data_IF_954274646886
#
_entry.id   IF_954274646886
#
_cell.length_a   1.000
_cell.length_b   1.000
_cell.length_c   1.000
_cell.angle_alpha   90.00
_cell.angle_beta   90.00
_cell.angle_gamma   90.00
#
_symmetry.space_group_name_H-M   'P 1'
#
loop_
_entity.id
_entity.type
_entity.pdbx_description
1 polymer ?
#
# COMPACT_ATOMS: atom_id res chain seq x y z
N UNK A 1 6.03 15.94 -3.54
CA UNK A 1 5.56 14.61 -3.73
C UNK A 1 4.77 13.83 -2.32
N UNK A 2 5.43 13.42 -1.53
CA UNK A 2 5.00 12.51 -0.25
C UNK A 2 3.57 12.81 0.32
N UNK A 3 3.45 14.94 0.06
CA UNK A 3 2.42 15.53 1.10
C UNK A 3 1.45 15.49 0.44
N UNK A 4 1.18 15.26 -0.98
CA UNK A 4 -0.15 15.46 -1.41
C UNK A 4 -0.99 13.91 -1.63
N UNK A 5 -0.18 12.68 -1.42
CA UNK A 5 -0.58 11.34 -1.08
C UNK A 5 -1.22 11.65 0.44
N UNK A 6 -0.49 11.33 1.14
CA UNK A 6 -1.14 11.63 2.56
C UNK A 6 -2.81 12.25 2.71
N UNK A 7 -3.17 13.47 1.82
CA UNK A 7 -4.42 13.91 1.45
C UNK A 7 -4.90 13.07 0.55
N UNK A 8 -4.62 12.07 0.00
CA UNK A 8 -5.51 11.74 -0.70
C UNK A 8 -5.75 10.09 -0.57
N UNK A 9 -5.44 9.55 0.66
CA UNK A 9 -5.66 8.54 1.24
C UNK A 9 -6.89 9.15 2.65
N UNK A 10 -6.11 10.41 2.84
CA UNK A 10 -6.62 10.61 4.00
C UNK A 10 -8.45 10.79 3.62
N UNK A 11 -8.45 11.48 2.64
CA UNK A 11 -10.15 11.83 2.06
C UNK A 11 -10.70 10.17 1.25
N UNK A 12 -10.14 9.56 0.67
CA UNK A 12 -10.74 8.05 0.82
C UNK A 12 -11.43 7.63 2.13
N UNK A 13 -10.67 7.72 2.69
CA UNK A 13 -10.59 6.99 4.06
C UNK A 13 -11.98 7.97 4.78
N UNK A 14 -12.03 8.90 4.57
CA UNK A 14 -13.56 9.83 5.28
C UNK A 14 -14.73 10.21 4.40
N UNK A 15 -15.16 9.35 3.29
CA UNK A 15 -16.52 9.37 2.87
C UNK A 15 -17.30 8.94 3.39
N UNK A 16 -17.38 7.94 4.54
CA UNK A 16 -18.06 6.92 5.28
C UNK A 16 -18.30 7.63 6.74
N UNK A 17 -18.82 8.66 7.06
CA UNK A 17 -19.57 8.75 8.32
C UNK A 17 -19.47 10.58 8.84
N UNK A 18 -20.39 11.47 8.46
CA UNK A 18 -20.58 12.40 8.57
C UNK A 18 -21.54 12.34 9.66
N UNK A 19 -21.10 12.40 10.89
CA UNK A 19 -21.73 12.66 12.34
C UNK A 19 -21.37 14.05 13.22
N UNK A 20 -21.80 15.13 12.63
CA UNK A 20 -22.08 16.32 13.59
C UNK A 20 -21.86 16.27 15.20
N UNK A 21 -20.92 16.60 15.57
CA UNK A 21 -20.62 16.52 17.04
C UNK A 21 -20.35 17.65 17.39
N UNK A 22 -21.39 18.57 18.05
CA UNK A 22 -21.79 19.38 18.81
C UNK A 22 -20.58 20.46 20.04
N UNK A 23 -20.03 21.14 19.80
CA UNK A 23 -19.21 21.57 21.08
C UNK A 23 -20.32 21.75 22.18
N UNK A 24 -19.22 21.74 23.20
CA UNK A 24 -19.49 22.55 24.95
C UNK A 24 -17.94 22.63 25.31
N UNK A 25 -18.16 23.98 25.45
CA UNK A 25 -17.04 24.34 26.38
C UNK A 25 -17.66 24.16 27.73
N UNK A 26 -17.00 23.52 29.11
CA UNK A 26 -17.55 24.44 30.19
C UNK A 26 -16.21 24.25 31.00
N UNK A 27 -15.73 25.35 31.64
CA UNK A 27 -14.59 25.57 32.28
C UNK A 27 -15.24 25.91 34.05
N UNK A 28 -14.49 25.14 34.51
CA UNK A 28 -14.35 25.44 36.30
C UNK A 28 -13.83 25.18 36.95
N UNK A 29 -12.99 25.93 37.91
CA UNK A 29 -11.92 25.93 38.70
C UNK A 29 -12.12 25.52 40.02
N UNK A 30 -11.80 24.79 40.88
CA UNK A 30 -11.73 24.65 42.00
C UNK A 30 -10.14 24.37 42.74
N UNK A 31 -9.76 25.17 43.24
CA UNK A 31 -8.54 24.27 44.58
C UNK A 31 -8.62 23.67 45.47
N UNK A 32 -8.19 22.54 45.21
CA UNK A 32 -8.10 21.58 46.54
C UNK A 32 -6.85 20.69 46.76
N UNK A 33 -6.30 21.06 47.72
CA UNK A 33 -5.46 20.04 48.23
C UNK A 33 -5.44 18.45 48.50
N UNK A 34 -5.38 17.67 47.80
CA UNK A 34 -5.89 16.33 48.26
C UNK A 34 -4.37 15.22 47.97
N UNK A 35 -3.84 14.73 48.97
CA UNK A 35 -2.72 13.72 49.02
C UNK A 35 -3.58 12.30 48.46
N UNK A 36 -2.63 12.60 47.20
CA UNK A 36 -3.13 10.98 46.40
C UNK A 36 -1.81 10.16 46.73
N UNK A 37 -2.38 8.73 47.05
CA UNK A 37 -2.06 7.89 47.51
C UNK A 37 -1.21 7.26 46.28
N UNK A 38 -0.03 7.09 45.48
CA UNK A 38 0.51 6.72 44.92
C UNK A 38 -0.03 5.05 44.84
N UNK A 39 -0.86 4.55 43.93
CA UNK A 39 -1.70 3.53 43.32
C UNK A 39 -0.83 3.02 41.97
N UNK A 40 -0.91 2.12 41.56
CA UNK A 40 -0.20 2.12 40.24
C UNK A 40 -1.84 1.83 39.26
N UNK A 41 -1.59 3.02 38.49
CA UNK A 41 -2.59 3.49 37.44
C UNK A 41 -2.79 2.60 36.53
N UNK A 42 -3.41 1.04 36.93
CA UNK A 42 -3.15 0.31 35.52
C UNK A 42 -4.21 0.95 34.25
N UNK A 43 -3.47 1.13 33.61
CA UNK A 43 -3.88 1.38 32.09
C UNK A 43 -4.87 0.76 31.94
N UNK A 44 -6.40 0.65 31.50
CA UNK A 44 -7.35 -0.09 31.03
C UNK A 44 -6.86 -0.11 29.40
N UNK A 45 -6.27 -1.17 28.98
CA UNK A 45 -6.21 -1.63 27.75
C UNK A 45 -7.83 -1.80 26.85
N UNK A 46 -8.37 -0.64 26.43
CA UNK A 46 -9.33 -1.10 25.85
C UNK A 46 -9.04 -2.44 25.03
N UNK A 47 -9.67 -3.42 25.40
CA UNK A 47 -9.99 -5.22 25.01
C UNK A 47 -10.66 -4.22 23.33
N UNK A 48 -9.80 -4.61 22.05
CA UNK A 48 -10.02 -4.75 20.92
C UNK A 48 -10.91 -6.25 20.46
N UNK A 49 -12.48 -6.05 20.80
CA UNK A 49 -13.57 -6.72 20.06
C UNK A 49 -13.24 -7.03 18.75
N UNK A 50 -12.34 -7.59 17.94
CA UNK A 50 -12.09 -7.68 16.64
C UNK A 50 -10.89 -8.46 16.57
N UNK A 51 -11.05 -9.59 15.86
CA UNK A 51 -9.85 -10.82 16.01
C UNK A 51 -8.24 -10.41 15.30
N UNK A 52 -7.60 -9.41 15.97
CA UNK A 52 -6.40 -9.23 16.18
C UNK A 52 -5.98 -8.33 14.48
N UNK A 53 -7.15 -7.98 13.06
CA UNK A 53 -6.75 -7.78 11.87
C UNK A 53 -6.97 -6.04 12.02
N UNK A 54 -5.94 -5.28 11.15
CA UNK A 54 -6.46 -3.94 11.15
C UNK A 54 -7.42 -4.01 10.03
N UNK A 55 -8.06 -2.92 9.88
CA UNK A 55 -9.07 -2.29 8.91
C UNK A 55 -8.19 -2.87 7.18
N UNK A 56 -7.26 -2.12 7.47
CA UNK A 56 -6.39 -2.33 6.14
C UNK A 56 -4.73 -2.88 6.61
N UNK A 57 -4.41 -3.48 5.39
CA UNK A 57 -3.17 -3.81 5.03
C UNK A 57 -2.06 -3.34 3.81
N UNK A 58 -0.67 -2.80 4.52
CA UNK A 58 -0.28 -2.68 3.11
C UNK A 58 0.80 -3.39 2.94
N UNK A 59 0.73 -3.78 1.55
CA UNK A 59 2.28 -4.59 1.60
C UNK A 59 2.73 -4.08 0.50
N UNK A 60 3.99 -3.79 0.77
CA UNK A 60 5.11 -2.61 0.88
C UNK A 60 6.40 -3.59 -0.02
N UNK A 61 6.42 -3.33 -1.31
CA UNK A 61 7.29 -3.69 -2.19
C UNK A 61 9.15 -2.73 -2.20
N UNK A 62 10.01 -3.05 -1.39
CA UNK A 62 11.10 -2.02 -1.45
C UNK A 62 11.85 -1.78 -3.41
N UNK A 63 12.75 -0.93 -3.65
CA UNK A 63 13.97 -0.56 -4.53
C UNK A 63 14.67 -1.91 -4.56
N UNK A 64 15.31 -1.96 -5.50
CA UNK A 64 16.53 -2.72 -5.74
C UNK A 64 17.75 -1.67 -4.76
N UNK A 65 18.44 -2.89 -4.64
CA UNK A 65 19.60 -2.56 -3.35
C UNK A 65 19.54 -2.12 -2.18
N UNK A 66 18.02 -1.85 -1.52
CA UNK A 66 17.45 -1.86 -0.15
C UNK A 66 17.92 -3.08 0.39
N UNK A 67 17.81 -2.56 1.19
CA UNK A 67 17.75 -3.83 2.47
C UNK A 67 16.48 -4.41 2.90
N UNK A 68 16.38 -5.76 3.31
CA UNK A 68 15.30 -6.47 3.56
C UNK A 68 14.32 -5.81 4.17
N UNK A 69 13.00 -5.51 4.06
CA UNK A 69 12.41 -4.20 4.67
C UNK A 69 11.32 -3.47 3.74
N UNK A 70 10.65 -2.04 4.22
CA UNK A 70 9.97 -1.56 3.70
C UNK A 70 10.55 -0.20 2.40
N UNK A 71 11.54 -0.57 2.50
CA UNK A 71 12.72 0.43 1.66
C UNK A 71 12.40 1.97 2.35
N UNK A 72 12.73 2.90 1.20
CA UNK A 72 12.32 3.98 1.29
C UNK A 72 10.79 4.16 1.18
N UNK A 73 10.08 3.67 0.68
CA UNK A 73 8.87 3.93 0.92
C UNK A 73 8.28 3.72 2.50
N UNK A 74 8.62 2.77 3.36
CA UNK A 74 7.95 2.49 4.61
C UNK A 74 7.50 3.84 5.30
N UNK A 75 8.64 5.10 5.09
CA UNK A 75 8.60 6.08 6.15
C UNK A 75 7.10 6.75 5.35
N UNK A 76 6.47 6.30 3.96
CA UNK A 76 5.17 6.79 3.65
C UNK A 76 3.92 5.93 4.44
N UNK A 77 4.81 4.48 4.37
CA UNK A 77 3.42 4.00 4.84
C UNK A 77 3.57 4.43 6.39
N UNK A 78 4.22 4.34 7.02
CA UNK A 78 3.84 4.81 8.42
C UNK A 78 3.65 5.98 8.33
N UNK A 79 3.74 7.04 7.80
CA UNK A 79 2.76 8.41 7.56
C UNK A 79 1.14 8.38 7.32
N UNK A 80 0.73 7.13 6.29
CA UNK A 80 -0.20 6.82 6.08
C UNK A 80 -1.05 6.40 7.66
N UNK A 81 -0.12 5.39 8.35
CA UNK A 81 -0.83 4.62 9.14
C UNK A 81 -1.06 5.95 10.33
N UNK A 82 -0.26 6.91 10.71
CA UNK A 82 -0.33 8.08 11.24
C UNK A 82 -1.49 8.86 11.35
N UNK A 83 -2.07 9.19 10.07
CA UNK A 83 -2.62 10.23 9.65
C UNK A 83 -4.03 9.44 9.35
N UNK A 84 -4.29 8.29 9.52
CA UNK A 84 -5.61 7.17 9.17
C UNK A 84 -6.60 7.43 10.09
N UNK A 85 -7.98 7.72 9.76
CA UNK A 85 -8.94 6.89 11.01
C UNK A 85 -8.98 5.82 10.92
N UNK A 86 -8.66 4.89 10.22
CA UNK A 86 -8.81 3.15 10.38
C UNK A 86 -7.30 2.79 11.02
N UNK A 87 -7.39 1.52 11.38
CA UNK A 87 -6.28 0.71 11.71
C UNK A 87 -5.47 0.33 10.52
N UNK A 88 -4.32 0.41 10.67
CA UNK A 88 -3.40 0.03 9.33
C UNK A 88 -2.31 -1.12 10.18
N UNK A 89 -1.71 -1.70 9.92
CA UNK A 89 -1.06 -2.55 9.22
C UNK A 89 -0.14 -2.35 8.13
N UNK A 90 1.16 -2.63 8.28
CA UNK A 90 1.88 -2.84 6.78
C UNK A 90 3.18 -3.83 7.25
N UNK A 91 3.32 -4.89 5.97
CA UNK A 91 4.46 -5.77 5.73
C UNK A 91 5.09 -5.53 4.22
N UNK A 92 6.07 -6.24 4.70
CA UNK A 92 7.29 -6.15 3.83
C UNK A 92 7.68 -7.44 2.62
N UNK A 93 7.50 -7.22 1.38
CA UNK A 93 7.52 -8.34 0.51
C UNK A 93 8.87 -9.01 0.92
N UNK A 94 9.13 -10.26 1.29
CA UNK A 94 10.27 -10.48 1.39
C UNK A 94 10.60 -11.23 -0.31
N UNK A 95 11.95 -10.88 -0.76
CA UNK A 95 12.43 -10.80 -1.73
C UNK A 95 13.67 -10.30 -2.42
N UNK A 96 14.37 -10.95 -3.37
CA UNK A 96 16.61 -10.61 -3.51
C UNK A 96 16.22 -8.61 -3.39
N UNK A 97 15.43 -8.52 -4.35
CA UNK A 97 15.54 -6.62 -4.83
C UNK A 97 17.06 -6.54 -5.60
N UNK A 98 17.44 -7.02 -6.40
CA UNK A 98 19.19 -6.93 -7.20
C UNK A 98 18.88 -6.74 -8.38
N UNK A 99 19.93 -5.65 -8.63
CA UNK A 99 19.67 -5.05 -10.35
C UNK A 99 20.21 -6.20 -11.51
N UNK A 100 21.35 -7.14 -10.74
CA UNK A 100 22.51 -7.81 -11.88
C UNK A 100 21.30 -9.08 -12.43
N UNK A 101 20.37 -8.80 -11.64
CA UNK A 101 19.96 -10.69 -11.90
C UNK A 101 18.24 -9.60 -11.85
N UNK A 102 18.04 -8.99 -12.39
CA UNK A 102 16.84 -8.30 -11.80
C UNK A 102 15.55 -9.46 -12.52
N UNK A 103 15.12 -9.58 -13.85
CA UNK A 103 14.13 -10.50 -14.09
C UNK A 103 13.77 -11.50 -12.96
N UNK A 104 14.97 -12.31 -12.72
CA UNK A 104 14.76 -13.67 -11.28
C UNK A 104 14.26 -12.60 -10.11
N UNK A 105 15.03 -11.34 -9.72
CA UNK A 105 14.42 -10.96 -8.42
C UNK A 105 13.36 -10.46 -8.57
N UNK A 106 13.00 -9.58 -9.29
CA UNK A 106 11.55 -9.16 -9.98
C UNK A 106 10.14 -10.16 -10.03
N UNK A 107 10.46 -11.50 -10.77
CA UNK A 107 9.59 -12.59 -10.27
C UNK A 107 9.74 -13.44 -9.07
N UNK A 108 9.88 -13.46 -8.54
CA UNK A 108 10.48 -14.10 -6.89
C UNK A 108 9.68 -13.06 -5.89
N UNK A 109 10.13 -11.62 -6.15
CA UNK A 109 8.99 -10.54 -5.73
C UNK A 109 7.65 -10.80 -6.08
N UNK A 110 7.16 -10.89 -7.44
CA UNK A 110 5.64 -10.92 -8.04
C UNK A 110 4.78 -11.83 -6.96
N UNK A 111 5.95 -13.25 -7.09
CA UNK A 111 5.41 -14.19 -6.32
C UNK A 111 5.81 -14.93 -5.03
N UNK A 112 6.24 -13.66 -4.25
CA UNK A 112 6.05 -13.82 -2.90
C UNK A 112 5.00 -12.81 -2.24
N UNK A 113 5.19 -11.57 -3.31
CA UNK A 113 3.85 -10.16 -2.81
C UNK A 113 2.25 -10.95 -2.93
N UNK A 114 2.20 -12.23 -3.75
CA UNK A 114 0.83 -12.88 -4.08
C UNK A 114 0.64 -13.51 -3.34
N UNK A 115 1.83 -14.52 -2.44
CA UNK A 115 1.93 -15.32 -1.38
C UNK A 115 1.26 -14.49 -0.19
N UNK A 116 1.85 -13.46 0.41
CA UNK A 116 1.65 -12.20 1.03
C UNK A 116 0.04 -12.11 1.22
N UNK A 117 -0.03 -11.64 -0.27
CA UNK A 117 -1.90 -11.19 -0.46
C UNK A 117 -2.83 -12.28 0.19
N UNK A 118 -2.32 -13.46 -0.47
CA UNK A 118 -3.33 -14.62 -0.57
C UNK A 118 -3.44 -15.02 1.15
N UNK A 119 -1.98 -14.46 1.71
CA UNK A 119 -1.73 -14.99 3.27
C UNK A 119 -2.48 -14.09 4.39
N UNK A 120 -2.54 -12.90 4.10
CA UNK A 120 -3.19 -11.35 4.58
C UNK A 120 -5.11 -11.56 4.59
N UNK A 121 -5.42 -11.96 2.88
CA UNK A 121 -6.85 -12.10 3.11
C UNK A 121 -7.48 -13.61 3.28
N UNK A 122 -6.94 -14.78 3.85
CA UNK A 122 -6.98 -15.74 4.39
C UNK A 122 -6.98 -15.67 5.79
N UNK A 123 -6.36 -14.61 6.72
CA UNK A 123 -6.23 -14.57 7.78
C UNK A 123 -7.07 -13.30 8.19
N UNK A 124 -7.22 -12.81 7.37
CA UNK A 124 -7.92 -11.56 7.69
C UNK A 124 -8.96 -11.13 6.17
N UNK A 125 -10.08 -11.90 6.32
CA UNK A 125 -10.93 -11.56 4.53
C UNK A 125 -12.03 -10.10 5.24
N UNK A 126 -12.10 -9.85 5.91
CA UNK A 126 -12.71 -8.04 6.11
C UNK A 126 -11.52 -7.26 6.06
N UNK A 127 -10.73 -7.62 5.67
CA UNK A 127 -9.12 -6.49 5.95
C UNK A 127 -8.98 -5.93 4.46
N UNK A 128 -8.95 -5.10 4.12
CA UNK A 128 -8.49 -4.41 2.72
C UNK A 128 -7.14 -3.91 2.48
N UNK A 129 -6.46 -4.76 1.39
CA UNK A 129 -5.07 -4.69 1.05
C UNK A 129 -4.77 -3.48 0.31
N UNK A 130 -3.81 -2.99 0.20
CA UNK A 130 -2.87 -1.73 -0.41
C UNK A 130 -1.60 -2.34 -0.83
N UNK A 131 -1.30 -2.38 -2.00
CA UNK A 131 -0.17 -2.59 -2.75
C UNK A 131 0.59 -1.33 -2.69
N UNK A 132 2.05 -1.30 -1.95
CA UNK A 132 2.57 -0.30 -2.48
C UNK A 132 4.32 -0.52 -3.06
N UNK A 133 4.76 0.34 -3.78
CA UNK A 133 6.19 -0.20 -3.81
C UNK A 133 6.93 1.08 -4.88
N UNK A 134 8.16 0.81 -5.18
CA UNK A 134 8.88 1.61 -5.54
C UNK A 134 10.48 1.39 -6.50
N UNK A 135 10.50 1.78 -7.83
CA UNK A 135 11.48 1.44 -8.56
C UNK A 135 11.08 -0.15 -8.98
N UNK A 136 11.83 -1.01 -8.72
CA UNK A 136 11.54 -2.70 -8.82
C UNK A 136 10.62 -3.14 -8.19
N UNK A 137 10.02 -2.76 -6.68
CA UNK A 137 9.32 -2.85 -6.29
C UNK A 137 7.70 -2.42 -6.71
N UNK A 138 7.69 -1.29 -7.68
CA UNK A 138 6.68 -0.70 -8.48
C UNK A 138 6.25 -1.63 -9.38
N UNK A 139 7.14 -2.18 -9.93
CA UNK A 139 6.77 -3.53 -10.68
C UNK A 139 6.30 -4.74 -10.11
N UNK A 140 6.95 -5.07 -9.51
CA UNK A 140 6.46 -6.13 -8.37
C UNK A 140 5.14 -5.96 -8.03
N UNK A 141 4.64 -5.26 -7.09
CA UNK A 141 3.15 -4.86 -6.80
C UNK A 141 2.20 -4.44 -8.01
N UNK A 142 2.63 -3.75 -9.40
CA UNK A 142 1.52 -3.49 -10.23
C UNK A 142 1.46 -4.75 -10.97
N UNK A 143 2.83 -5.65 -11.00
CA UNK A 143 2.53 -7.31 -11.57
C UNK A 143 1.87 -8.53 -11.07
N UNK A 144 1.39 -8.19 -9.58
CA UNK A 144 0.75 -9.02 -9.03
C UNK A 144 -0.83 -8.91 -9.50
N UNK A 145 -1.23 -7.94 -10.10
CA UNK A 145 -2.35 -7.65 -10.81
C UNK A 145 -2.61 -8.63 -12.15
N UNK A 146 -1.23 -8.03 -13.04
CA UNK A 146 -0.81 -8.18 -14.45
C UNK A 146 -0.09 -9.45 -14.81
N UNK A 147 0.29 -9.99 -13.88
CA UNK A 147 1.47 -10.83 -14.50
C UNK A 147 2.58 -10.36 -15.09
N UNK A 148 3.63 -10.36 -14.79
CA UNK A 148 5.44 -9.85 -15.65
C UNK A 148 5.81 -10.58 -16.33
N UNK A 149 4.95 -10.46 -17.32
CA UNK A 149 5.28 -10.89 -19.16
C UNK A 149 6.24 -9.84 -19.94
N UNK A 150 6.42 -8.83 -19.37
CA UNK A 150 7.35 -7.97 -19.60
C UNK A 150 8.80 -8.00 -19.38
N UNK A 151 8.99 -8.54 -18.37
CA UNK A 151 9.96 -9.05 -17.84
C UNK A 151 10.83 -10.30 -18.16
N UNK A 152 11.34 -10.17 -18.96
CA UNK A 152 11.63 -11.34 -20.14
C UNK A 152 11.33 -12.89 -20.00
N UNK A 153 10.85 -13.36 -20.67
CA UNK A 153 10.04 -14.75 -20.92
C UNK A 153 10.42 -15.92 -20.23
N UNK A 154 11.67 -15.89 -19.53
CA UNK A 154 12.02 -17.29 -18.71
C UNK A 154 11.89 -17.46 -17.47
N UNK A 155 11.09 -16.44 -16.76
CA UNK A 155 10.45 -16.53 -15.49
C UNK A 155 9.00 -15.78 -15.39
N UNK A 156 8.19 -16.32 -15.85
CA UNK A 156 6.70 -15.65 -16.45
C UNK A 156 6.39 -16.01 -14.92
N UNK A 157 5.71 -15.19 -14.14
CA UNK A 157 4.94 -15.36 -12.90
C UNK A 157 3.25 -14.60 -13.71
N UNK A 158 1.92 -15.68 -13.67
CA UNK A 158 1.12 -14.83 -13.78
C UNK A 158 0.42 -14.14 -12.75
N UNK A 159 -0.42 -13.34 -12.96
CA UNK A 159 -1.61 -12.87 -12.09
C UNK A 159 -1.87 -13.01 -11.34
N UNK A 160 -2.03 -13.02 -9.98
CA UNK A 160 -2.83 -13.18 -8.92
C UNK A 160 -4.45 -13.71 -8.68
N UNK A 161 -5.12 -15.21 -8.20
CA UNK A 161 -6.18 -14.73 -8.34
C UNK A 161 -7.08 -13.82 -8.18
N UNK A 162 -8.48 -13.70 -8.93
CA UNK A 162 -9.01 -12.87 -9.19
C UNK A 162 -9.86 -12.70 -7.63
N UNK A 163 -9.96 -13.89 -6.55
CA UNK A 163 -10.83 -14.09 -5.21
C UNK A 163 -9.52 -13.12 -4.40
N UNK A 164 -8.40 -12.73 -4.49
CA UNK A 164 -7.43 -12.19 -3.59
C UNK A 164 -7.68 -11.09 -4.24
N UNK A 165 -7.42 -10.41 -5.57
CA UNK A 165 -7.37 -9.04 -5.80
C UNK A 165 -8.98 -8.26 -5.68
N UNK A 166 -9.72 -9.15 -5.58
CA UNK A 166 -11.05 -8.56 -4.46
C UNK A 166 -10.99 -7.70 -3.43
N UNK A 167 -10.11 -8.10 -2.58
CA UNK A 167 -9.70 -7.49 -1.74
C UNK A 167 -8.64 -5.86 -1.60
N UNK A 168 -8.17 -5.87 -2.83
CA UNK A 168 -6.86 -4.77 -3.04
C UNK A 168 -7.85 -3.35 -3.58
N UNK A 169 -7.55 -2.72 -2.27
CA UNK A 169 -8.41 -1.56 -2.58
C UNK A 169 -7.26 -0.78 -3.04
N UNK A 170 -6.02 -0.94 -3.15
CA UNK A 170 -5.34 0.72 -4.08
C UNK A 170 -4.11 0.07 -4.29
N UNK A 171 -3.33 0.33 -5.44
CA UNK A 171 -1.92 -0.11 -5.80
C UNK A 171 -0.98 1.45 -6.19
N UNK A 172 -0.10 1.76 -5.01
CA UNK A 172 0.89 3.04 -5.01
C UNK A 172 1.83 2.56 -5.70
N UNK A 173 2.68 2.94 -6.95
CA UNK A 173 3.60 3.03 -7.90
C UNK A 173 4.71 3.90 -7.76
N UNK A 174 5.33 4.35 -7.82
CA UNK A 174 6.14 5.36 -7.72
C UNK A 174 7.71 4.72 -8.57
N UNK A 175 8.58 5.34 -10.05
CA UNK A 175 9.11 5.27 -10.60
C UNK A 175 9.34 3.79 -11.44
N UNK A 176 7.82 2.77 -11.80
CA UNK A 176 7.68 1.89 -12.16
C UNK A 176 8.39 1.65 -13.43
N UNK A 177 9.48 0.32 -13.59
CA UNK A 177 9.96 -0.05 -14.97
C UNK A 177 9.02 -0.39 -15.45
N UNK A 178 7.62 -0.62 -15.44
CA UNK A 178 6.75 -1.23 -16.26
C UNK A 178 6.29 -0.32 -17.06
N UNK A 179 5.98 1.23 -16.30
CA UNK A 179 5.17 2.11 -17.23
C UNK A 179 4.83 2.04 -18.54
N UNK A 180 3.75 2.60 -19.22
CA UNK A 180 3.48 3.01 -20.24
C UNK A 180 2.89 4.16 -20.02
N UNK A 181 3.53 5.41 -20.65
CA UNK A 181 2.49 6.86 -20.29
C UNK A 181 1.43 6.55 -21.39
N UNK A 182 0.45 7.83 -20.11
CA UNK A 182 -0.92 8.63 -20.59
C UNK A 182 -2.06 7.57 -20.01
N UNK A 183 -1.95 6.48 -19.35
CA UNK A 183 -2.70 5.92 -18.64
C UNK A 183 -3.62 6.42 -17.36
N UNK A 184 -4.83 6.08 -17.35
CA UNK A 184 -5.67 6.48 -16.17
C UNK A 184 -5.59 6.80 -15.12
N UNK A 185 -4.28 6.11 -14.36
CA UNK A 185 -3.93 5.97 -13.24
C UNK A 185 -2.07 6.88 -13.27
N UNK A 186 -1.74 7.29 -14.04
CA UNK A 186 -0.14 7.75 -14.59
C UNK A 186 -0.53 9.47 -13.74
N UNK A 187 0.67 9.62 -12.73
CA UNK A 187 0.64 10.83 -12.48
C UNK A 187 2.20 11.40 -12.67
N UNK A 188 2.74 12.74 -12.09
CA UNK A 188 4.12 13.30 -12.28
C UNK A 188 4.38 13.71 -13.86
N UNK A 189 4.91 13.91 -14.05
CA UNK A 189 5.47 14.81 -15.28
C UNK A 189 6.17 14.21 -16.19
N UNK A 190 6.83 12.77 -16.18
CA UNK A 190 6.54 11.93 -17.89
C UNK A 190 5.27 11.93 -18.25
N UNK A 191 5.59 12.10 -19.27
CA UNK A 191 4.44 12.22 -20.48
C UNK A 191 4.77 11.68 -22.15
N UNK A 192 6.20 11.32 -22.39
CA UNK A 192 6.41 11.13 -23.71
C UNK A 192 7.59 9.38 -23.24
N UNK A 193 7.74 8.78 -22.48
CA UNK A 193 8.76 8.37 -22.55
C UNK A 193 8.43 6.69 -21.32
N UNK A 194 8.26 5.80 -21.96
CA UNK A 194 7.56 4.24 -21.49
C UNK A 194 8.96 3.89 -20.56
N UNK A 195 8.62 3.10 -19.69
CA UNK A 195 9.68 2.60 -19.21
C UNK A 195 10.70 1.34 -19.39
N UNK A 196 11.47 1.19 -18.83
CA UNK A 196 12.21 0.36 -19.07
C UNK A 196 12.03 -1.10 -19.55
N UNK A 197 10.85 -1.76 -19.23
CA UNK A 197 10.31 -2.59 -18.89
C UNK A 197 8.51 -2.34 -19.62
N UNK A 198 8.43 -1.53 -20.59
CA UNK A 198 7.07 -1.72 -21.16
C UNK A 198 5.67 -2.89 -20.98
N UNK A 199 4.49 -2.09 -20.22
CA UNK A 199 3.68 -3.71 -20.27
C UNK A 199 2.98 -3.51 -21.29
N UNK A 200 2.62 -4.88 -21.81
CA UNK A 200 2.01 -5.24 -22.75
C UNK A 200 0.56 -4.72 -22.96
N UNK A 201 -0.25 -4.95 -24.02
CA UNK A 201 -1.40 -4.20 -24.02
C UNK A 201 -2.08 -5.26 -23.19
N UNK A 202 -1.89 -6.28 -23.10
CA UNK A 202 -2.39 -7.56 -22.23
C UNK A 202 -2.27 -7.41 -20.99
N UNK A 203 -1.75 -6.70 -20.55
CA UNK A 203 -1.29 -6.40 -19.12
C UNK A 203 -1.76 -4.88 -18.99
N UNK A 204 -2.00 -3.98 -19.41
CA UNK A 204 -2.64 -2.64 -19.58
C UNK A 204 -4.28 -3.07 -19.52
N UNK A 205 -4.69 -3.92 -19.94
CA UNK A 205 -6.06 -4.38 -20.42
C UNK A 205 -6.43 -5.24 -19.13
N UNK A 206 -5.43 -5.83 -18.59
CA UNK A 206 -5.81 -6.08 -16.78
C UNK A 206 -5.83 -5.26 -15.74
N UNK A 207 -4.99 -3.89 -15.72
CA UNK A 207 -4.95 -3.35 -15.19
C UNK A 207 -6.54 -2.59 -14.94
N UNK A 208 -6.85 -2.29 -16.25
CA UNK A 208 -7.94 -1.56 -16.99
C UNK A 208 -9.31 -1.96 -16.00
N UNK A 209 -9.49 -3.95 -16.33
CA UNK A 209 -10.81 -4.60 -15.47
C UNK A 209 -10.14 -4.75 -14.23
N UNK A 210 -9.25 -4.41 -13.59
CA UNK A 210 -8.69 -4.46 -12.11
C UNK A 210 -9.34 -3.66 -11.71
N UNK A 211 -10.00 -2.38 -12.75
CA UNK A 211 -10.36 -0.79 -12.35
C UNK A 211 -9.20 0.55 -11.84
N UNK A 212 -8.48 -0.22 -12.37
CA UNK A 212 -6.46 0.91 -11.63
C UNK A 212 -7.02 2.48 -12.34
N UNK A 213 -7.93 2.82 -12.88
CA UNK A 213 -8.29 4.34 -13.01
C UNK A 213 -8.65 4.73 -11.98
N UNK A 214 -9.14 4.35 -11.33
CA UNK A 214 -10.02 4.27 -9.66
C UNK A 214 -9.10 4.22 -8.80
N UNK A 215 -8.22 2.86 -8.72
CA UNK A 215 -7.75 2.07 -7.66
C UNK A 215 -6.07 2.63 -7.45
N UNK A 216 -5.24 2.91 -8.69
CA UNK A 216 -4.35 2.67 -8.92
C UNK A 216 -3.68 4.17 -9.11
N UNK A 217 -2.24 5.01 -8.65
CA UNK A 217 -2.00 5.80 -8.68
C UNK A 217 -0.32 5.25 -9.23
N UNK A 218 0.43 5.51 -9.87
CA UNK A 218 1.63 5.35 -10.67
C UNK A 218 2.13 6.60 -10.52
N UNK A 219 3.24 7.14 -10.11
CA UNK A 219 4.34 8.62 -10.16
C UNK A 219 5.44 7.76 -11.09
N UNK A 220 6.14 8.79 -12.43
CA UNK A 220 6.89 9.15 -12.80
C UNK A 220 7.42 10.35 -13.45
N UNK A 221 8.27 10.60 -13.26
CA UNK A 221 8.90 12.12 -13.63
C UNK A 221 10.26 11.78 -14.67
N UNK A 222 10.03 13.02 -15.93
CA UNK A 222 11.40 13.73 -16.40
C UNK A 222 12.76 13.97 -15.58
#
# INVERSE_FOLDING_TARGET
MLTRFGAYLAATAAEGGRRRVVTRFAVTSITGLALAALGPTVASATVFSGSGCAQVNIIVARASTEAQGQGITGNLATQVQNASAQTVSTEAVVYPATLNNYASSESQGVTNAKQELASAVSSCPGQKQVLMGYSQGANVVLDVVTGNAEVRPSTVVGPAPAASLSHVAAIVGFGDPGNIVKQAWDLGTDTSTNGIFPRSSAQLHALTNFGAAASTRSWCDT
#
